data_IF_920249894363
#
_entry.id   IF_920249894363
#
_cell.length_a   1.000
_cell.length_b   1.000
_cell.length_c   1.000
_cell.angle_alpha   90.00
_cell.angle_beta   90.00
_cell.angle_gamma   90.00
#
_symmetry.space_group_name_H-M   'P 1'
#
loop_
_entity.id
_entity.type
_entity.pdbx_description
1 polymer ?
#
# COMPACT_ATOMS: atom_id res chain seq x y z
N UNK A 1 10.95 13.31 3.52
CA UNK A 1 10.83 13.49 2.11
C UNK A 1 9.66 14.16 2.29
N UNK A 2 9.34 15.50 1.60
CA UNK A 2 7.78 15.57 2.05
C UNK A 2 6.86 15.47 0.55
N UNK A 3 5.64 15.90 0.62
CA UNK A 3 4.23 15.67 -0.90
C UNK A 3 5.15 17.05 -1.65
N UNK A 4 5.71 18.05 -1.40
CA UNK A 4 6.31 19.31 -2.03
C UNK A 4 7.25 18.45 -2.99
N UNK A 5 7.92 17.34 -2.90
CA UNK A 5 9.55 17.25 -3.48
C UNK A 5 9.05 15.98 -4.94
N UNK A 6 7.12 15.72 -4.33
CA UNK A 6 6.37 14.69 -5.35
C UNK A 6 6.23 15.30 -6.62
N UNK A 7 5.17 16.40 -5.99
CA UNK A 7 4.75 17.85 -6.85
C UNK A 7 5.59 18.33 -7.33
N UNK A 8 7.11 18.20 -7.23
CA UNK A 8 7.69 19.37 -7.59
C UNK A 8 8.21 18.18 -9.06
N UNK A 9 8.54 17.49 -8.87
CA UNK A 9 9.37 16.17 -9.88
C UNK A 9 7.77 15.73 -10.91
N UNK A 10 6.81 15.84 -10.62
CA UNK A 10 5.61 15.38 -11.39
C UNK A 10 5.40 16.48 -12.54
N UNK A 11 4.86 17.88 -11.85
CA UNK A 11 5.47 18.98 -12.71
C UNK A 11 6.40 19.31 -13.60
N UNK A 12 7.68 18.58 -13.22
CA UNK A 12 9.12 18.36 -13.80
C UNK A 12 9.00 17.58 -15.56
N UNK A 13 8.08 16.20 -15.02
CA UNK A 13 7.80 15.24 -16.06
C UNK A 13 6.60 15.93 -16.64
N UNK A 14 5.44 16.59 -16.86
CA UNK A 14 4.51 17.20 -17.59
C UNK A 14 5.22 18.15 -18.39
N UNK A 15 6.09 18.93 -18.21
CA UNK A 15 7.06 20.11 -18.32
C UNK A 15 8.45 19.41 -20.22
N UNK A 16 8.68 17.75 -19.60
CA UNK A 16 9.48 17.56 -20.32
C UNK A 16 8.83 16.45 -21.44
N UNK A 17 7.91 15.97 -20.94
CA UNK A 17 6.24 15.37 -21.70
C UNK A 17 6.21 16.20 -22.90
N UNK A 18 6.23 17.65 -22.59
CA UNK A 18 5.45 18.65 -23.68
C UNK A 18 6.85 19.04 -24.42
N UNK A 19 7.82 18.53 -24.19
CA UNK A 19 9.14 19.42 -25.26
C UNK A 19 9.29 17.78 -26.28
N UNK A 20 8.82 18.04 -27.52
CA UNK A 20 9.00 17.17 -28.40
C UNK A 20 10.68 16.73 -29.26
N UNK A 21 11.41 17.18 -28.16
CA UNK A 21 13.02 17.41 -28.60
C UNK A 21 13.56 16.17 -28.55
N UNK A 22 12.89 14.79 -28.10
CA UNK A 22 13.83 13.76 -27.58
C UNK A 22 14.44 13.37 -26.12
N UNK A 23 13.97 14.32 -25.05
CA UNK A 23 13.98 14.11 -23.73
C UNK A 23 14.08 13.18 -22.96
N UNK A 24 13.83 12.16 -23.79
CA UNK A 24 13.44 10.92 -23.04
C UNK A 24 14.50 10.14 -21.48
N UNK A 25 15.97 10.33 -22.14
CA UNK A 25 16.78 10.02 -21.00
C UNK A 25 16.23 10.84 -19.35
N UNK A 26 16.11 12.03 -19.89
CA UNK A 26 15.84 12.97 -18.51
C UNK A 26 14.55 12.72 -18.46
N UNK A 27 13.43 12.56 -19.09
CA UNK A 27 12.22 11.69 -18.68
C UNK A 27 12.62 10.52 -17.62
N UNK A 28 13.05 9.86 -18.34
CA UNK A 28 13.37 8.12 -17.59
C UNK A 28 13.85 8.29 -16.44
N UNK A 29 15.25 9.42 -15.94
CA UNK A 29 15.78 9.47 -14.80
C UNK A 29 15.00 9.84 -14.19
N UNK A 30 13.30 11.03 -14.34
CA UNK A 30 12.94 11.66 -13.47
C UNK A 30 11.67 10.41 -12.93
N UNK A 31 11.37 9.83 -13.95
CA UNK A 31 10.44 8.55 -13.61
C UNK A 31 11.24 7.39 -12.56
N UNK A 32 12.56 7.07 -12.80
CA UNK A 32 13.04 6.34 -11.83
C UNK A 32 12.97 6.88 -10.08
N UNK A 33 12.96 8.35 -10.36
CA UNK A 33 13.08 8.83 -9.24
C UNK A 33 11.76 9.20 -8.61
N UNK A 34 10.71 9.63 -9.39
CA UNK A 34 9.08 9.32 -8.31
C UNK A 34 8.97 7.95 -8.19
N UNK A 35 9.11 6.39 -8.60
CA UNK A 35 9.08 5.35 -8.35
C UNK A 35 9.80 5.10 -7.26
N UNK A 36 10.91 5.70 -6.88
CA UNK A 36 11.88 5.26 -5.85
C UNK A 36 10.82 6.48 -4.65
N UNK A 37 11.05 7.20 -4.62
CA UNK A 37 9.90 8.08 -3.99
C UNK A 37 8.95 7.52 -3.62
N UNK A 38 7.95 7.18 -4.33
CA UNK A 38 6.88 6.10 -4.08
C UNK A 38 6.81 4.87 -3.42
N UNK A 39 7.58 4.10 -3.79
CA UNK A 39 8.68 3.20 -2.94
C UNK A 39 9.06 3.73 -1.38
N UNK A 40 10.06 4.65 -1.39
CA UNK A 40 10.10 5.04 0.05
C UNK A 40 8.74 5.76 1.17
N UNK A 41 7.69 5.83 0.25
CA UNK A 41 6.00 6.51 1.25
C UNK A 41 6.07 5.22 1.31
N UNK A 42 5.88 4.27 0.30
CA UNK A 42 4.43 2.91 0.34
C UNK A 42 4.55 2.29 1.55
N UNK A 43 5.68 2.18 2.25
CA UNK A 43 5.68 1.31 3.30
C UNK A 43 5.19 2.27 4.58
N UNK A 44 5.28 3.78 4.77
CA UNK A 44 4.99 4.58 5.83
C UNK A 44 3.66 4.05 5.58
N UNK A 45 2.98 4.65 4.32
CA UNK A 45 1.44 5.04 4.11
C UNK A 45 0.83 3.56 4.45
N UNK A 46 1.44 2.09 4.18
CA UNK A 46 0.79 0.91 4.36
C UNK A 46 0.88 0.54 5.85
N UNK A 47 2.01 1.20 6.79
CA UNK A 47 1.66 0.96 7.82
C UNK A 47 0.61 1.66 8.59
N UNK A 48 0.19 3.12 8.13
CA UNK A 48 -0.82 4.11 8.16
C UNK A 48 -2.31 3.41 8.13
N UNK A 49 -2.24 2.54 6.71
CA UNK A 49 -3.42 2.33 6.50
C UNK A 49 -4.06 0.79 7.22
N UNK A 50 -2.53 -0.09 7.58
CA UNK A 50 -2.68 -1.26 8.71
C UNK A 50 -2.66 -0.96 9.92
N UNK A 51 -2.18 0.57 10.36
CA UNK A 51 -2.74 0.95 11.67
C UNK A 51 -3.98 1.16 11.62
N UNK A 52 -4.36 1.85 10.69
CA UNK A 52 -5.92 2.30 11.24
C UNK A 52 -7.04 0.64 10.85
N UNK A 53 -6.01 -0.06 10.29
CA UNK A 53 -7.17 -1.24 10.24
C UNK A 53 -6.64 -2.00 11.32
N UNK A 54 -6.15 -1.82 12.63
CA UNK A 54 -6.15 -2.22 13.88
C UNK A 54 -4.79 -3.21 13.76
N UNK A 55 -3.83 -3.15 12.60
CA UNK A 55 -2.79 -4.19 12.73
C UNK A 55 -1.43 -3.13 13.07
N UNK A 56 -1.22 -3.81 14.62
CA UNK A 56 -0.10 -3.32 15.21
C UNK A 56 0.92 -3.59 14.85
N UNK A 57 2.52 -2.85 15.01
CA UNK A 57 4.11 -3.05 14.61
C UNK A 57 4.21 -4.08 14.83
N UNK A 58 3.81 -5.01 15.52
CA UNK A 58 4.51 -6.17 15.58
C UNK A 58 3.53 -6.97 14.66
N UNK A 59 2.67 -6.85 14.08
CA UNK A 59 1.62 -7.87 13.37
C UNK A 59 2.22 -7.38 11.76
N UNK A 60 2.43 -5.68 11.74
CA UNK A 60 2.84 -5.36 10.07
C UNK A 60 4.34 -5.92 10.30
N UNK A 61 5.18 -5.91 10.94
CA UNK A 61 6.67 -6.39 10.89
C UNK A 61 6.95 -7.85 10.64
N UNK A 62 5.73 -8.65 10.45
CA UNK A 62 5.93 -10.42 9.98
C UNK A 62 5.35 -10.28 8.74
N UNK A 63 6.53 -11.29 7.70
CA UNK A 63 7.17 -11.62 6.30
C UNK A 63 5.67 -12.14 6.09
N UNK A 64 4.91 -11.79 5.18
CA UNK A 64 4.20 -12.33 4.57
C UNK A 64 4.73 -13.83 3.58
N UNK A 65 5.72 -13.35 2.91
CA UNK A 65 6.13 -15.14 2.93
C UNK A 65 6.39 -16.17 3.67
N UNK A 66 6.23 -15.95 5.24
CA UNK A 66 6.28 -16.90 6.08
C UNK A 66 5.12 -17.48 6.28
N UNK A 67 4.23 -17.27 5.67
CA UNK A 67 2.94 -17.63 5.43
C UNK A 67 2.60 -18.20 3.86
N UNK A 68 2.44 -19.67 4.53
CA UNK A 68 1.41 -20.07 3.03
C UNK A 68 -0.06 -19.44 3.03
N UNK A 69 -0.42 -19.27 1.42
CA UNK A 69 -1.74 -18.58 1.68
C UNK A 69 -2.72 -19.17 2.26
N UNK A 70 -2.97 -19.88 2.82
CA UNK A 70 -4.17 -20.76 3.88
C UNK A 70 -3.89 -20.05 4.87
N UNK A 71 -2.41 -20.20 5.62
CA UNK A 71 -2.09 -19.16 6.48
C UNK A 71 -2.40 -17.73 7.16
N UNK A 72 -2.10 -17.38 5.97
CA UNK A 72 -2.68 -15.84 5.46
C UNK A 72 -3.81 -15.54 5.85
N UNK A 73 -4.92 -16.12 4.93
CA UNK A 73 -5.93 -16.32 5.65
C UNK A 73 -6.41 -16.31 6.53
N UNK A 74 -6.24 -17.54 7.21
CA UNK A 74 -6.27 -17.20 8.77
C UNK A 74 -6.02 -16.14 9.46
N UNK A 75 -5.03 -16.15 9.78
CA UNK A 75 -4.70 -14.99 9.89
C UNK A 75 -4.87 -13.30 9.99
N UNK A 76 -5.50 -13.10 8.89
CA UNK A 76 -6.59 -12.33 8.41
C UNK A 76 -7.58 -12.24 9.02
N UNK A 77 -8.31 -13.68 9.32
CA UNK A 77 -9.60 -13.55 9.70
C UNK A 77 -9.42 -13.32 11.25
N UNK A 78 -8.72 -14.09 11.99
CA UNK A 78 -8.48 -13.55 13.10
C UNK A 78 -8.13 -12.60 13.44
N UNK A 79 -7.29 -11.72 12.81
CA UNK A 79 -7.02 -9.85 13.43
C UNK A 79 -8.07 -9.37 13.24
N UNK A 80 -9.33 -9.47 12.08
CA UNK A 80 -10.27 -8.87 11.66
C UNK A 80 -11.64 -9.21 12.83
N UNK A 81 -11.60 -10.77 12.73
CA UNK A 81 -12.49 -10.82 14.23
C UNK A 81 -12.08 -9.72 15.40
N UNK A 82 -10.91 -9.27 15.85
CA UNK A 82 -10.67 -8.45 17.05
C UNK A 82 -10.85 -6.84 16.69
N UNK A 83 -11.18 -6.81 15.55
CA UNK A 83 -11.42 -5.56 14.95
C UNK A 83 -12.69 -4.25 15.51
N UNK A 84 -12.44 -3.22 16.37
CA UNK A 84 -13.44 -2.89 17.68
C UNK A 84 -13.74 -1.47 16.61
N UNK A 85 -14.07 -1.30 15.41
CA UNK A 85 -14.18 -0.19 14.95
C UNK A 85 -14.99 -0.86 13.37
N UNK A 86 -16.04 -0.05 12.92
CA UNK A 86 -16.66 -0.18 11.72
C UNK A 86 -15.93 -0.41 10.47
N UNK A 87 -16.43 -1.91 10.53
CA UNK A 87 -15.47 -2.31 8.90
C UNK A 87 -16.55 -2.87 7.99
N UNK A 88 -15.83 -2.57 6.66
CA UNK A 88 -16.93 -2.82 5.60
C UNK A 88 -15.73 -3.59 4.33
N UNK A 89 -15.94 -5.08 4.89
CA UNK A 89 -15.63 -6.41 3.89
C UNK A 89 -16.32 -6.72 2.69
N UNK A 90 -15.53 -6.40 1.73
CA UNK A 90 -15.76 -7.28 0.31
C UNK A 90 -15.29 -8.90 -0.05
N UNK A 91 -16.00 -9.53 -0.34
CA UNK A 91 -15.13 -11.34 -0.49
C UNK A 91 -15.90 -12.10 -1.28
N UNK A 92 -15.43 -12.75 -1.87
CA UNK A 92 -16.25 -13.96 -2.61
C UNK A 92 -16.05 -15.54 -2.01
N UNK A 93 -15.67 -15.12 -0.78
CA UNK A 93 -15.72 -16.43 0.18
C UNK A 93 -16.69 -16.12 1.41
N UNK A 94 -17.84 -16.87 1.35
CA UNK A 94 -18.44 -17.47 2.75
C UNK A 94 -18.02 -17.47 3.81
N UNK A 95 -16.99 -18.42 3.98
CA UNK A 95 -16.79 -19.25 5.02
C UNK A 95 -15.40 -18.07 5.48
N UNK A 96 -14.72 -17.06 4.69
CA UNK A 96 -14.44 -16.25 5.60
C UNK A 96 -14.97 -15.01 6.19
N UNK A 97 -15.90 -15.03 5.34
CA UNK A 97 -17.08 -13.84 6.01
C UNK A 97 -18.18 -14.20 7.18
N UNK A 98 -18.19 -15.52 7.12
CA UNK A 98 -18.89 -16.33 8.66
C UNK A 98 -17.34 -16.16 9.58
N UNK A 99 -16.52 -16.00 9.06
CA UNK A 99 -15.58 -16.00 10.52
C UNK A 99 -15.30 -14.77 10.72
N UNK A 100 -15.32 -14.05 9.93
CA UNK A 100 -14.73 -11.87 10.61
C UNK A 100 -16.24 -11.56 11.07
N UNK A 101 -17.60 -11.71 10.06
CA UNK A 101 -18.78 -10.45 10.33
C UNK A 101 -19.58 -11.85 11.78
N UNK A 102 -19.27 -10.95 13.07
CA UNK A 102 -20.21 -11.71 13.70
C UNK A 102 -21.38 -11.00 14.00
N UNK A 103 -22.80 -11.96 13.90
CA UNK A 103 -24.18 -11.04 13.37
C UNK A 103 -24.35 -9.93 14.27
#
# INVERSE_FOLDING_TARGET
IGPVQTLRLEKEVELLVAQDDGGGETLERVYERLEALDAATAEKRAAEILYGLGFNKQMQAKKTHDFSDLEACVWLEETLKKFDRILVVVSHSQDFLNGVCTN
#
